data_IF_693680896016
#
_entry.id   IF_693680896016
#
_cell.length_a   1.000
_cell.length_b   1.000
_cell.length_c   1.000
_cell.angle_alpha   90.00
_cell.angle_beta   90.00
_cell.angle_gamma   90.00
#
_symmetry.space_group_name_H-M   'P 1'
#
loop_
_entity.id
_entity.type
_entity.pdbx_description
1 polymer ?
#
# COMPACT_ATOMS: atom_id res chain seq x y z
N UNK A 1 -12.25 6.95 1.01
CA UNK A 1 -11.38 6.18 -0.04
C UNK A 1 -10.18 6.04 0.56
N UNK A 2 -9.67 4.41 0.00
CA UNK A 2 -8.29 3.48 0.47
C UNK A 2 -7.45 4.14 0.44
N UNK A 3 -6.24 4.50 0.65
CA UNK A 3 -4.62 4.83 0.42
C UNK A 3 -3.46 3.65 1.27
N UNK A 4 -2.89 3.44 0.52
CA UNK A 4 -1.72 2.13 1.02
C UNK A 4 -0.52 3.38 1.04
N UNK A 5 0.66 2.98 2.36
CA UNK A 5 1.57 3.66 2.38
C UNK A 5 2.44 2.48 2.29
N UNK A 6 3.55 3.15 1.96
CA UNK A 6 4.41 1.61 2.06
C UNK A 6 5.95 2.49 2.72
N UNK A 7 6.99 2.12 3.25
CA UNK A 7 7.79 2.43 3.69
C UNK A 7 9.01 2.23 2.95
N UNK A 8 9.59 3.46 2.37
CA UNK A 8 10.37 2.69 1.18
C UNK A 8 11.37 3.39 1.06
N UNK A 9 12.69 2.81 1.81
CA UNK A 9 14.10 3.11 2.57
C UNK A 9 14.23 4.15 3.36
N UNK A 10 13.10 4.09 4.26
CA UNK A 10 13.06 4.94 5.41
C UNK A 10 11.86 5.73 5.53
N UNK A 11 11.36 6.23 4.24
CA UNK A 11 10.05 7.01 4.01
C UNK A 11 8.79 6.59 4.04
N UNK A 12 7.79 7.34 4.46
CA UNK A 12 6.22 6.51 4.23
C UNK A 12 6.00 7.05 3.22
N UNK A 13 5.70 6.35 2.09
CA UNK A 13 5.25 6.94 0.86
C UNK A 13 3.68 6.78 0.24
N UNK A 14 2.72 7.65 -0.08
CA UNK A 14 1.53 7.28 -0.37
C UNK A 14 2.10 6.71 -2.08
N UNK A 15 1.89 5.03 -2.35
CA UNK A 15 1.83 4.47 -3.20
C UNK A 15 0.72 4.05 -3.98
N UNK A 16 -0.45 4.93 -3.67
CA UNK A 16 -1.91 4.72 -4.50
C UNK A 16 -2.12 5.92 -5.15
N UNK A 17 -1.05 7.15 -5.22
CA UNK A 17 -1.61 8.00 -6.18
C UNK A 17 -0.60 7.49 -7.31
N UNK A 18 0.83 6.61 -7.99
CA UNK A 18 0.64 6.03 -8.71
C UNK A 18 0.50 5.15 -9.39
N UNK A 19 -0.55 5.38 -10.68
CA UNK A 19 -0.96 4.50 -11.34
C UNK A 19 -0.69 3.24 -11.74
N UNK A 20 0.60 3.21 -12.03
CA UNK A 20 1.57 1.64 -12.03
C UNK A 20 1.96 1.11 -11.05
N UNK A 21 1.74 1.10 -10.02
CA UNK A 21 2.17 0.81 -8.69
C UNK A 21 1.40 -0.85 -8.55
N UNK A 22 2.20 -1.65 -8.39
CA UNK A 22 1.63 -3.01 -7.66
C UNK A 22 2.28 -3.36 -6.60
N UNK A 23 1.46 -4.54 -6.03
CA UNK A 23 2.18 -5.37 -4.86
C UNK A 23 2.46 -6.51 -5.58
N UNK A 24 3.17 -7.04 -5.60
CA UNK A 24 3.37 -8.97 -6.19
C UNK A 24 2.61 -9.01 -7.18
N UNK A 25 2.90 -8.03 -7.90
CA UNK A 25 2.50 -7.86 -9.60
C UNK A 25 0.89 -7.75 -9.91
N UNK A 26 0.04 -7.51 -8.45
CA UNK A 26 -1.15 -6.98 -8.32
C UNK A 26 -1.41 -5.18 -8.50
N UNK A 27 -1.79 -5.12 -9.14
CA UNK A 27 -2.55 -3.75 -9.05
C UNK A 27 -3.03 -3.42 -8.24
N UNK A 28 -2.69 -2.31 -7.62
CA UNK A 28 -2.99 -1.48 -5.90
C UNK A 28 -4.63 -1.38 -6.07
N UNK A 29 -5.20 -0.80 -6.22
CA UNK A 29 -7.02 -0.69 -6.56
C UNK A 29 -7.67 -2.36 -6.17
N UNK A 30 -6.90 -3.78 -6.75
CA UNK A 30 -7.49 -5.23 -6.99
C UNK A 30 -6.83 -5.39 -5.67
N UNK A 31 -5.65 -5.25 -5.65
CA UNK A 31 -4.84 -5.61 -4.12
C UNK A 31 -5.42 -5.43 -2.85
N UNK A 32 -5.85 -3.91 -2.90
CA UNK A 32 -6.64 -3.21 -1.49
C UNK A 32 -8.20 -3.81 -1.26
N UNK A 33 -8.73 -4.23 -2.51
CA UNK A 33 -10.00 -4.94 -2.55
C UNK A 33 -10.15 -6.64 -1.35
N UNK A 34 -9.09 -6.85 -1.26
CA UNK A 34 -8.63 -8.60 -0.86
C UNK A 34 -7.74 -8.26 0.38
N UNK A 35 -7.88 -6.94 1.15
CA UNK A 35 -7.27 -6.64 2.17
C UNK A 35 -7.68 -5.78 3.64
N UNK A 36 -8.74 -6.35 3.87
CA UNK A 36 -9.31 -5.59 5.04
C UNK A 36 -8.67 -5.67 6.29
N UNK A 37 -7.44 -6.92 6.82
CA UNK A 37 -7.16 -7.00 7.90
C UNK A 37 -5.84 -6.84 7.46
N UNK A 38 -5.34 -6.02 9.13
CA UNK A 38 -4.04 -5.32 9.11
C UNK A 38 -2.54 -6.06 9.19
N UNK A 39 -2.59 -7.54 9.29
CA UNK A 39 -1.44 -8.41 9.75
C UNK A 39 -1.49 -9.14 8.61
N UNK A 40 -0.18 -9.06 7.92
CA UNK A 40 0.23 -9.75 6.24
C UNK A 40 1.04 -10.78 7.13
N UNK A 41 0.74 -12.03 6.90
CA UNK A 41 1.19 -13.46 7.37
C UNK A 41 2.66 -13.41 6.01
N UNK A 42 2.41 -12.51 4.75
CA UNK A 42 3.74 -12.88 4.60
C UNK A 42 5.03 -12.07 5.25
N UNK A 43 6.31 -12.47 4.95
CA UNK A 43 7.45 -12.27 5.94
C UNK A 43 8.08 -10.92 4.79
N UNK A 44 7.73 -10.76 3.34
CA UNK A 44 7.95 -9.53 2.46
C UNK A 44 7.18 -9.68 1.61
N UNK A 45 7.00 -8.56 1.29
CA UNK A 45 6.31 -8.23 -0.37
C UNK A 45 7.25 -7.15 -1.20
N UNK A 46 6.89 -7.65 -2.13
CA UNK A 46 7.65 -6.95 -3.77
C UNK A 46 6.45 -5.94 -4.10
N UNK A 47 6.91 -4.30 -3.74
CA UNK A 47 6.39 -3.12 -4.21
C UNK A 47 7.33 -2.22 -5.72
N UNK A 48 5.95 -1.94 -6.63
CA UNK A 48 6.82 -1.52 -7.63
C UNK A 48 5.88 -0.08 -8.02
N UNK A 49 7.14 1.12 -7.89
CA UNK A 49 6.62 2.05 -7.72
C UNK A 49 7.40 3.59 -8.49
N UNK A 50 6.83 3.91 -9.17
CA UNK A 50 7.65 4.96 -9.88
C UNK A 50 8.97 4.61 -10.67
N UNK A 51 8.83 3.69 -11.44
CA UNK A 51 9.66 2.68 -11.67
C UNK A 51 10.71 1.82 -11.62
N UNK A 52 10.66 1.51 -9.98
CA UNK A 52 11.48 0.87 -8.94
C UNK A 52 10.93 -0.50 -8.09
N UNK A 53 11.54 -1.26 -8.29
CA UNK A 53 11.06 -2.33 -7.32
C UNK A 53 12.26 -2.24 -6.20
N UNK A 54 10.60 -2.40 -5.07
CA UNK A 54 11.20 -2.10 -3.23
C UNK A 54 10.47 -3.76 -2.93
N UNK A 55 11.64 -4.39 -2.52
CA UNK A 55 11.30 -5.78 -1.23
C UNK A 55 11.56 -5.02 0.58
N UNK A 56 10.20 -5.16 0.68
CA UNK A 56 10.05 -4.57 2.04
C UNK A 56 9.31 -5.45 2.94
N UNK A 57 9.85 -6.12 4.41
CA UNK A 57 8.82 -6.41 5.17
C UNK A 57 7.37 -5.67 5.22
N UNK A 58 6.29 -6.90 5.42
CA UNK A 58 5.17 -6.11 4.81
C UNK A 58 4.93 -5.63 6.48
N UNK A 59 5.30 -5.34 7.41
CA UNK A 59 4.95 -4.43 8.72
C UNK A 59 4.79 -2.91 8.51
N UNK A 60 5.54 -2.84 7.17
CA UNK A 60 6.12 -1.64 6.26
C UNK A 60 4.99 -1.11 5.64
N UNK A 61 4.11 -1.76 5.42
CA UNK A 61 3.11 -1.32 4.39
C UNK A 61 1.63 -0.85 5.88
N UNK A 62 0.88 0.27 5.31
CA UNK A 62 -0.34 1.14 6.14
C UNK A 62 -1.38 1.34 5.62
N UNK A 63 -2.56 0.81 5.33
CA UNK A 63 -3.34 1.15 4.99
C UNK A 63 -4.41 1.97 5.79
N UNK A 64 -4.70 3.19 5.06
CA UNK A 64 -4.90 4.07 5.69
C UNK A 64 -6.52 4.45 5.10
N UNK A 65 -7.97 4.84 5.40
CA UNK A 65 -8.62 4.86 5.02
C UNK A 65 -9.89 6.68 5.36
N UNK A 66 -9.65 7.09 4.26
CA UNK A 66 -10.16 8.37 4.66
C UNK A 66 -11.81 8.23 4.94
N UNK A 67 -12.12 8.58 6.49
CA UNK A 67 -13.95 8.84 6.63
C UNK A 67 -14.13 10.12 6.09
N UNK A 68 -15.30 10.16 5.31
CA UNK A 68 -16.18 11.62 5.16
C UNK A 68 -16.05 12.34 6.31
N UNK A 69 -15.32 13.86 6.35
CA UNK A 69 -15.27 14.26 7.08
C UNK A 69 -17.26 14.93 7.83
N UNK A 70 -17.76 14.36 8.31
CA UNK A 70 -18.77 14.65 8.85
C UNK A 70 -18.64 16.10 9.54
N UNK A 71 -19.67 16.94 8.49
CA UNK A 71 -20.49 18.18 8.77
C UNK A 71 -20.97 17.94 9.77
N UNK A 72 -20.62 18.70 11.01
CA UNK A 72 -22.05 18.78 12.22
C UNK A 72 -22.50 20.11 11.97
#
# INVERSE_FOLDING_TARGET
MRYLYANLIGEWTCVTLDPEATIDGVPLDLWLIGKDNHLFDTPSVTVYYAGVTYQIHSSLLQIFEMTAKKTL
#
